data_IF_394495394292
#
_entry.id   IF_394495394292
#
_cell.length_a   1.000
_cell.length_b   1.000
_cell.length_c   1.000
_cell.angle_alpha   90.00
_cell.angle_beta   90.00
_cell.angle_gamma   90.00
#
_symmetry.space_group_name_H-M   'P 1'
#
loop_
_entity.id
_entity.type
_entity.pdbx_description
1 polymer ?
#
# COMPACT_ATOMS: atom_id res chain seq x y z
N UNK A 1 -77.97 13.57 34.67
CA UNK A 1 -76.47 14.38 35.55
C UNK A 1 -75.58 13.09 35.31
N UNK A 2 -74.35 12.92 34.65
CA UNK A 2 -73.31 11.81 34.29
C UNK A 2 -72.38 12.02 35.34
N UNK A 3 -72.52 10.76 35.97
CA UNK A 3 -71.00 10.65 37.14
C UNK A 3 -69.92 10.36 36.49
N UNK A 4 -68.68 11.39 36.98
CA UNK A 4 -67.75 11.29 36.35
C UNK A 4 -66.68 9.99 37.43
N UNK A 5 -66.17 9.19 36.76
CA UNK A 5 -65.60 8.35 37.51
C UNK A 5 -64.25 9.43 37.47
N UNK A 6 -63.41 9.88 38.89
CA UNK A 6 -62.11 9.98 38.92
C UNK A 6 -61.02 8.67 38.74
N UNK A 7 -59.71 9.54 38.01
CA UNK A 7 -59.17 8.62 37.72
C UNK A 7 -57.68 8.22 39.17
N UNK A 8 -57.38 6.71 39.45
CA UNK A 8 -56.73 6.57 40.77
C UNK A 8 -55.21 7.55 40.34
N UNK A 9 -54.97 8.21 40.91
CA UNK A 9 -53.37 8.18 40.96
C UNK A 9 -52.70 7.33 40.88
N UNK A 10 -51.08 6.97 40.41
CA UNK A 10 -50.47 5.76 40.86
C UNK A 10 -49.48 6.72 41.91
N UNK A 11 -49.53 6.25 42.87
CA UNK A 11 -48.59 6.44 43.93
C UNK A 11 -47.28 5.70 43.66
N UNK A 12 -46.26 7.01 43.28
CA UNK A 12 -44.60 6.48 42.91
C UNK A 12 -44.81 5.96 44.30
N UNK A 13 -43.44 4.49 44.13
CA UNK A 13 -43.41 3.75 45.42
C UNK A 13 -41.94 4.45 45.63
N UNK A 14 -41.97 4.82 47.46
CA UNK A 14 -40.63 5.57 47.58
C UNK A 14 -39.23 4.62 47.25
N UNK A 15 -38.55 5.47 46.78
CA UNK A 15 -37.33 4.79 46.32
C UNK A 15 -36.78 3.82 47.70
N UNK A 16 -36.15 2.67 47.29
CA UNK A 16 -35.84 1.84 48.63
C UNK A 16 -34.41 2.04 48.69
N UNK A 17 -33.65 1.55 50.20
CA UNK A 17 -32.46 2.03 49.89
C UNK A 17 -31.31 1.97 49.49
N UNK A 18 -31.68 0.57 48.89
CA UNK A 18 -30.89 0.31 47.69
C UNK A 18 -30.80 1.08 46.41
N UNK A 19 -31.66 1.37 45.64
CA UNK A 19 -31.58 2.76 44.73
C UNK A 19 -30.89 4.01 45.32
N UNK A 20 -31.61 4.25 46.23
CA UNK A 20 -30.89 5.45 47.06
C UNK A 20 -29.45 5.27 47.18
N UNK A 21 -28.46 4.49 47.66
CA UNK A 21 -27.25 4.16 47.69
C UNK A 21 -26.38 3.81 46.29
N UNK A 22 -27.34 2.93 45.54
CA UNK A 22 -26.95 3.26 44.15
C UNK A 22 -26.79 4.65 43.59
N UNK A 23 -27.80 5.48 43.72
CA UNK A 23 -27.48 7.04 43.44
C UNK A 23 -26.40 7.55 43.76
N UNK A 24 -26.62 7.43 45.20
CA UNK A 24 -25.76 7.89 46.25
C UNK A 24 -23.74 7.63 45.61
N UNK A 25 -23.82 6.16 45.16
CA UNK A 25 -22.31 6.30 44.82
C UNK A 25 -22.24 6.59 43.23
N UNK A 26 -23.21 6.64 42.28
CA UNK A 26 -23.05 7.51 41.20
C UNK A 26 -22.73 8.49 40.72
N UNK A 27 -23.58 9.26 42.03
CA UNK A 27 -23.69 10.92 42.02
C UNK A 27 -22.43 11.02 42.91
N UNK A 28 -21.10 10.10 43.16
CA UNK A 28 -20.14 10.37 43.60
C UNK A 28 -19.95 10.91 45.27
N UNK A 29 -21.30 10.54 45.73
CA UNK A 29 -21.14 11.11 47.05
C UNK A 29 -20.11 10.47 48.37
N UNK A 30 -19.64 9.19 47.64
CA UNK A 30 -18.33 8.85 49.05
C UNK A 30 -16.75 9.61 48.73
N UNK A 31 -16.11 10.40 47.05
CA UNK A 31 -15.35 11.47 47.61
C UNK A 31 -15.60 12.54 48.20
N UNK A 32 -14.44 12.81 49.61
CA UNK A 32 -14.89 13.90 49.86
C UNK A 32 -14.55 15.14 48.93
N UNK A 33 -15.70 16.36 49.91
CA UNK A 33 -15.67 17.00 49.01
C UNK A 33 -14.15 18.18 48.46
N UNK A 34 -13.11 17.98 49.43
CA UNK A 34 -12.04 18.49 49.36
C UNK A 34 -11.44 17.84 48.04
N UNK A 35 -11.44 16.00 47.87
CA UNK A 35 -11.02 15.37 46.82
C UNK A 35 -11.59 16.19 45.30
N UNK A 36 -12.84 16.11 45.46
CA UNK A 36 -14.25 16.46 44.44
C UNK A 36 -12.98 17.74 43.72
N UNK A 37 -12.96 18.96 45.06
CA UNK A 37 -12.42 20.70 44.19
C UNK A 37 -11.21 20.17 43.83
N UNK A 38 -9.91 19.30 44.26
CA UNK A 38 -8.96 19.08 43.94
C UNK A 38 -8.97 18.07 42.40
N UNK A 39 -9.71 17.45 42.29
CA UNK A 39 -9.75 16.95 40.84
C UNK A 39 -10.48 17.91 39.60
N UNK A 40 -11.22 19.03 40.48
CA UNK A 40 -11.86 20.08 39.27
C UNK A 40 -10.69 20.86 38.99
N UNK A 41 -10.27 21.33 40.35
CA UNK A 41 -8.12 22.33 40.20
C UNK A 41 -7.59 21.63 39.25
N UNK A 42 -7.64 20.28 39.34
CA UNK A 42 -6.51 19.91 38.02
C UNK A 42 -6.96 19.68 36.82
N UNK A 43 -8.46 19.30 36.33
CA UNK A 43 -8.97 19.49 35.58
C UNK A 43 -9.06 20.57 34.80
N UNK A 44 -8.89 21.89 35.68
CA UNK A 44 -9.29 23.20 35.06
C UNK A 44 -7.12 23.62 34.63
N UNK A 45 -6.68 23.17 35.65
CA UNK A 45 -4.93 23.36 35.50
C UNK A 45 -5.15 22.79 34.26
N UNK A 46 -4.88 21.19 33.84
CA UNK A 46 -5.10 20.68 32.54
C UNK A 46 -5.35 20.88 31.34
N UNK A 47 -6.87 21.62 31.78
CA UNK A 47 -7.11 22.60 30.63
C UNK A 47 -6.54 24.47 30.26
N UNK A 48 -6.01 24.99 31.28
CA UNK A 48 -5.34 25.86 31.00
C UNK A 48 -3.71 26.01 30.74
N UNK A 49 -3.51 24.05 31.06
CA UNK A 49 -2.09 24.18 29.79
C UNK A 49 -2.47 23.32 28.55
N UNK A 50 -2.58 25.03 27.46
CA UNK A 50 -2.33 24.45 26.60
C UNK A 50 -0.95 23.60 26.11
N UNK A 51 -0.92 23.11 25.23
CA UNK A 51 -0.01 22.00 24.76
C UNK A 51 0.63 22.83 23.98
N UNK A 52 2.16 23.29 24.37
CA UNK A 52 3.23 23.32 23.13
C UNK A 52 2.96 22.74 22.22
N UNK A 53 2.75 21.52 21.68
CA UNK A 53 2.75 20.31 21.24
C UNK A 53 2.02 21.35 19.74
N UNK A 54 2.56 21.46 18.60
CA UNK A 54 1.72 21.86 17.20
C UNK A 54 0.62 21.21 17.40
N UNK A 55 0.10 21.66 17.49
CA UNK A 55 -1.50 21.78 17.95
C UNK A 55 -2.69 21.88 17.13
N UNK A 56 -2.21 22.19 15.84
CA UNK A 56 -2.97 22.01 14.39
C UNK A 56 -2.29 21.10 13.66
N UNK A 57 -2.63 20.35 13.58
CA UNK A 57 -2.39 18.50 12.60
C UNK A 57 -3.66 19.63 11.54
N UNK A 58 -3.29 20.04 10.21
CA UNK A 58 -3.57 20.61 9.45
C UNK A 58 -5.21 20.87 9.34
N UNK A 59 -5.49 19.62 9.97
CA UNK A 59 -7.10 19.00 9.42
C UNK A 59 -7.52 18.73 11.16
N UNK A 60 -7.92 19.67 11.76
CA UNK A 60 -8.31 19.55 12.79
C UNK A 60 -9.91 19.40 13.05
N UNK A 61 -10.73 18.56 11.97
CA UNK A 61 -12.27 18.00 11.92
C UNK A 61 -12.66 17.66 13.29
N UNK A 62 -13.91 18.24 14.10
CA UNK A 62 -13.95 17.85 14.75
C UNK A 62 -14.59 16.52 15.08
N UNK A 63 -14.18 15.37 15.76
CA UNK A 63 -14.85 14.04 16.27
C UNK A 63 -14.81 13.52 17.57
N UNK A 64 -15.99 12.78 17.67
CA UNK A 64 -16.57 12.28 18.91
C UNK A 64 -16.36 10.81 18.66
N UNK A 65 -16.59 10.28 19.61
CA UNK A 65 -16.81 8.89 19.66
C UNK A 65 -18.51 8.08 20.87
N UNK A 66 -18.98 7.99 20.23
CA UNK A 66 -20.31 7.22 20.29
C UNK A 66 -20.85 6.43 19.64
N UNK A 67 -21.91 5.62 19.78
CA UNK A 67 -22.47 4.39 19.57
C UNK A 67 -23.56 4.86 18.46
N UNK A 68 -23.26 4.03 17.09
CA UNK A 68 -24.02 4.06 15.94
C UNK A 68 -24.32 2.96 15.71
N UNK A 69 -25.62 2.81 15.05
CA UNK A 69 -26.39 1.24 14.12
C UNK A 69 -25.12 1.00 13.31
N UNK A 70 -24.83 -0.24 12.99
CA UNK A 70 -24.26 -0.90 12.01
C UNK A 70 -25.02 -0.63 10.70
N UNK A 71 -26.20 -0.62 10.97
CA UNK A 71 -27.23 -0.50 9.31
C UNK A 71 -27.01 1.18 8.98
N UNK A 72 -26.60 1.98 9.68
CA UNK A 72 -26.27 3.55 9.31
C UNK A 72 -24.63 3.65 8.46
N UNK A 73 -24.36 3.13 9.16
CA UNK A 73 -22.45 2.91 8.39
C UNK A 73 -22.56 2.46 7.06
N UNK A 74 -22.02 3.83 6.22
CA UNK A 74 -22.32 3.39 5.02
C UNK A 74 -20.68 2.75 4.52
N UNK A 75 -20.26 1.84 3.50
CA UNK A 75 -19.09 1.36 2.67
C UNK A 75 -18.71 2.27 1.92
N UNK A 76 -17.86 2.67 1.19
CA UNK A 76 -17.57 3.85 0.13
C UNK A 76 -17.16 2.97 -0.28
N UNK A 77 -17.64 3.48 -1.90
CA UNK A 77 -16.97 2.44 -3.38
C UNK A 77 -15.42 3.62 -3.92
N UNK A 78 -15.23 4.58 -3.22
CA UNK A 78 -13.80 4.96 -3.86
C UNK A 78 -12.81 4.76 -3.36
N UNK A 79 -12.65 3.70 -1.89
CA UNK A 79 -11.89 3.58 -1.68
C UNK A 79 -11.65 1.89 -2.19
N UNK A 80 -10.09 1.71 -2.49
CA UNK A 80 -9.11 0.63 -3.21
C UNK A 80 -9.74 -0.60 -2.49
N UNK A 81 -9.59 -0.78 -0.77
CA UNK A 81 -10.41 -1.83 -0.82
C UNK A 81 -11.88 -1.90 -0.28
N UNK A 82 -12.28 -1.69 -1.12
CA UNK A 82 -14.11 -1.68 -1.26
C UNK A 82 -13.97 -3.20 -1.61
N UNK A 83 -15.14 -3.69 -0.90
CA UNK A 83 -15.88 -4.58 -1.63
C UNK A 83 -17.10 -4.25 -2.20
N UNK A 84 -17.39 -4.87 -2.75
CA UNK A 84 -18.74 -4.73 -3.81
C UNK A 84 -20.35 -5.28 -3.24
N UNK A 85 -20.50 -4.52 -2.17
CA UNK A 85 -21.14 -5.61 -0.49
C UNK A 85 -22.61 -4.95 -1.08
N UNK A 86 -23.64 -5.78 -1.16
CA UNK A 86 -24.80 -5.49 -1.10
C UNK A 86 -25.30 -5.97 -0.03
N UNK A 87 -26.61 -5.57 0.80
CA UNK A 87 -27.08 -5.92 1.81
C UNK A 87 -28.14 -6.11 1.69
N UNK A 88 -29.05 -7.55 2.60
CA UNK A 88 -30.32 -7.65 1.87
C UNK A 88 -30.79 -6.58 2.53
N UNK A 89 -32.53 -6.52 1.93
CA UNK A 89 -33.29 -5.09 2.53
C UNK A 89 -34.17 -6.04 3.97
N UNK A 90 -34.40 -7.40 4.26
CA UNK A 90 -34.69 -8.24 5.11
C UNK A 90 -33.76 -9.62 4.86
N UNK A 91 -33.15 -9.70 6.51
CA UNK A 91 -32.50 -10.58 7.05
C UNK A 91 -32.81 -11.98 7.20
N UNK A 92 -33.69 -12.33 6.38
CA UNK A 92 -34.20 -13.74 5.67
C UNK A 92 -33.39 -14.12 4.97
N UNK A 93 -33.43 -15.63 5.03
CA UNK A 93 -32.76 -16.49 3.65
C UNK A 93 -33.31 -16.33 2.37
N UNK A 94 -34.59 -16.01 2.08
CA UNK A 94 -35.03 -15.92 0.51
C UNK A 94 -34.47 -14.32 -0.12
N UNK A 95 -34.54 -13.46 0.88
CA UNK A 95 -33.71 -11.96 0.80
C UNK A 95 -32.18 -12.22 0.65
N UNK A 96 -31.47 -12.97 1.14
CA UNK A 96 -30.31 -13.30 1.40
C UNK A 96 -29.76 -13.95 -0.06
N UNK A 97 -30.59 -15.11 -0.47
CA UNK A 97 -30.03 -15.95 -1.73
C UNK A 97 -30.56 -15.07 -3.19
N UNK A 98 -31.67 -14.39 -3.43
CA UNK A 98 -32.40 -13.44 -4.05
C UNK A 98 -30.61 -12.49 -4.38
N UNK A 99 -29.54 -12.45 -3.78
CA UNK A 99 -28.57 -11.59 -4.06
C UNK A 99 -27.66 -12.23 -5.09
N UNK A 100 -27.83 -11.66 -6.57
CA UNK A 100 -26.79 -11.98 -7.10
C UNK A 100 -25.11 -11.10 -7.67
N UNK A 101 -24.57 -11.70 -8.15
CA UNK A 101 -23.47 -10.83 -8.94
C UNK A 101 -22.81 -9.28 -7.83
N UNK A 102 -22.82 -10.14 -6.41
CA UNK A 102 -22.09 -9.03 -4.97
C UNK A 102 -21.33 -10.23 -4.25
N UNK A 103 -20.52 -9.22 -3.56
CA UNK A 103 -20.42 -9.59 -2.32
C UNK A 103 -21.58 -9.60 -1.35
N UNK A 104 -22.02 -11.18 -0.55
CA UNK A 104 -22.98 -11.17 0.31
C UNK A 104 -22.86 -11.20 1.90
N UNK A 105 -22.81 -9.67 2.93
CA UNK A 105 -22.43 -9.66 3.84
C UNK A 105 -23.52 -9.11 4.94
N UNK A 106 -24.15 -10.56 5.49
CA UNK A 106 -24.83 -10.26 6.72
C UNK A 106 -24.76 -11.33 8.02
N UNK A 107 -24.94 -11.36 8.69
CA UNK A 107 -25.06 -12.22 9.98
C UNK A 107 -24.38 -13.70 9.68
N UNK A 108 -23.61 -14.29 10.48
CA UNK A 108 -23.40 -15.00 9.68
C UNK A 108 -23.10 -15.89 8.35
N UNK A 109 -23.33 -15.29 6.86
CA UNK A 109 -22.79 -15.18 5.85
C UNK A 109 -21.91 -13.94 5.30
N UNK A 110 -20.88 -14.55 4.70
CA UNK A 110 -20.03 -13.34 4.27
C UNK A 110 -19.12 -14.35 3.00
N UNK A 111 -19.97 -13.75 1.53
CA UNK A 111 -19.79 -14.84 0.20
C UNK A 111 -19.25 -14.25 -0.74
N UNK A 112 -18.69 -14.59 -1.22
CA UNK A 112 -17.95 -14.23 -2.86
C UNK A 112 -19.52 -14.67 -3.83
N UNK A 113 -20.22 -13.40 -4.58
CA UNK A 113 -21.16 -14.53 -5.74
C UNK A 113 -21.00 -13.62 -6.93
N UNK A 114 -19.84 -12.45 -7.29
CA UNK A 114 -19.21 -12.39 -8.33
C UNK A 114 -19.28 -13.36 -9.37
N UNK A 115 -19.13 -12.82 -10.43
CA UNK A 115 -18.63 -14.04 -11.62
C UNK A 115 -17.01 -14.32 -11.42
N UNK A 116 -16.37 -15.52 -11.93
CA UNK A 116 -15.27 -16.16 -11.82
C UNK A 116 -14.32 -15.53 -12.91
N UNK A 117 -15.12 -14.40 -13.55
CA UNK A 117 -14.43 -14.11 -14.70
C UNK A 117 -14.41 -12.31 -14.20
N UNK A 118 -14.67 -12.29 -12.94
CA UNK A 118 -14.19 -10.71 -12.96
C UNK A 118 -12.78 -11.04 -12.23
N UNK A 119 -11.99 -9.41 -12.90
CA UNK A 119 -10.64 -9.75 -12.35
C UNK A 119 -10.31 -9.38 -11.39
N UNK A 120 -11.08 -9.01 -10.44
CA UNK A 120 -11.18 -9.04 -8.59
C UNK A 120 -11.64 -10.23 -7.77
N UNK A 121 -11.84 -11.43 -8.77
CA UNK A 121 -12.93 -12.10 -8.06
C UNK A 121 -11.35 -12.69 -6.70
N UNK A 122 -10.42 -12.99 -7.12
CA UNK A 122 -9.61 -14.31 -6.55
C UNK A 122 -8.98 -12.78 -5.47
N UNK A 123 -9.07 -11.83 -5.61
CA UNK A 123 -8.49 -10.60 -4.44
C UNK A 123 -9.66 -10.65 -3.35
N UNK A 124 -11.40 -10.62 -3.96
CA UNK A 124 -11.65 -10.30 -2.95
C UNK A 124 -12.29 -11.32 -2.34
N UNK A 125 -11.88 -12.76 -2.80
CA UNK A 125 -11.50 -14.40 -2.02
C UNK A 125 -10.98 -14.22 -0.68
N UNK A 126 -9.77 -13.62 -0.88
CA UNK A 126 -8.48 -13.20 -0.12
C UNK A 126 -8.90 -12.44 0.77
N UNK A 127 -9.31 -11.37 0.66
CA UNK A 127 -10.26 -10.33 1.76
C UNK A 127 -11.08 -10.53 2.29
N UNK A 128 -11.86 -11.79 1.88
CA UNK A 128 -13.37 -12.09 2.98
C UNK A 128 -12.51 -13.47 3.59
N UNK A 129 -11.33 -14.18 3.05
CA UNK A 129 -10.79 -15.01 4.70
C UNK A 129 -9.88 -13.93 5.50
N UNK A 130 -9.12 -13.11 5.10
CA UNK A 130 -8.71 -11.85 5.94
C UNK A 130 -10.05 -10.96 6.85
N UNK A 131 -11.11 -11.10 6.56
CA UNK A 131 -12.35 -10.27 7.40
C UNK A 131 -12.66 -11.38 8.29
N UNK A 132 -12.99 -12.43 7.92
CA UNK A 132 -13.72 -13.57 8.81
C UNK A 132 -12.38 -14.13 9.79
N UNK A 133 -11.05 -14.09 9.30
CA UNK A 133 -10.12 -13.84 10.76
C UNK A 133 -10.29 -12.79 11.41
N UNK A 134 -10.44 -11.13 10.92
CA UNK A 134 -10.50 -10.41 11.61
C UNK A 134 -11.71 -10.73 12.70
N UNK A 135 -13.13 -11.14 12.13
CA UNK A 135 -14.41 -11.19 13.10
C UNK A 135 -13.58 -12.13 13.90
N UNK A 136 -13.31 -13.58 14.04
CA UNK A 136 -12.74 -14.35 14.64
C UNK A 136 -11.96 -13.82 16.21
N UNK A 137 -10.92 -12.90 15.94
CA UNK A 137 -10.47 -12.06 16.75
C UNK A 137 -11.33 -11.27 17.85
N UNK A 138 -11.99 -10.62 16.82
CA UNK A 138 -12.88 -9.58 18.02
C UNK A 138 -14.14 -10.08 18.19
N UNK A 139 -14.72 -11.77 18.40
CA UNK A 139 -15.37 -12.24 19.58
C UNK A 139 -14.71 -12.45 21.04
N UNK A 140 -13.34 -12.36 20.69
CA UNK A 140 -12.70 -12.33 22.29
C UNK A 140 -11.84 -11.55 22.32
N UNK A 141 -12.15 -10.59 21.42
CA UNK A 141 -11.30 -8.50 21.67
C UNK A 141 -12.41 -7.80 21.39
N UNK A 142 -12.12 -6.62 22.40
CA UNK A 142 -13.10 -5.38 22.38
C UNK A 142 -12.75 -4.83 20.81
N UNK A 143 -13.63 -3.89 20.09
CA UNK A 143 -12.98 -3.32 19.36
C UNK A 143 -12.60 -2.03 19.82
N UNK A 144 -10.91 -2.37 19.63
CA UNK A 144 -9.75 -1.18 20.21
C UNK A 144 -9.54 -0.47 19.56
N UNK A 145 -9.55 -0.36 17.98
CA UNK A 145 -10.17 0.49 17.31
C UNK A 145 -11.08 0.71 16.14
N UNK A 146 -11.84 1.98 16.98
CA UNK A 146 -12.94 2.68 16.85
C UNK A 146 -13.35 2.90 14.97
N UNK A 147 -14.42 2.30 14.43
CA UNK A 147 -14.45 2.39 12.89
C UNK A 147 -14.73 4.17 13.35
N UNK A 148 -14.16 4.78 11.73
CA UNK A 148 -13.86 6.42 11.73
C UNK A 148 -15.33 6.75 10.68
N UNK A 149 -16.03 7.24 10.87
CA UNK A 149 -17.29 7.96 9.86
C UNK A 149 -17.50 9.27 10.13
N UNK A 150 -17.82 9.75 8.88
CA UNK A 150 -18.52 11.48 9.48
C UNK A 150 -20.28 10.88 9.08
N UNK A 151 -20.65 12.17 9.60
CA UNK A 151 -21.96 12.73 9.80
C UNK A 151 -22.99 12.97 8.73
N UNK A 152 -23.37 12.42 7.45
CA UNK A 152 -23.72 13.22 6.73
C UNK A 152 -25.44 13.39 6.69
N UNK A 153 -25.89 12.47 7.58
CA UNK A 153 -27.49 13.07 8.49
C UNK A 153 -27.72 11.81 9.48
N UNK A 154 -28.64 11.69 9.70
CA UNK A 154 -29.15 11.05 10.86
C UNK A 154 -29.21 9.83 10.93
N UNK A 155 -29.31 8.94 9.67
CA UNK A 155 -29.16 7.51 9.40
C UNK A 155 -27.96 7.34 8.33
N UNK A 156 -26.60 8.13 7.82
CA UNK A 156 -26.00 8.07 7.01
C UNK A 156 -24.79 8.67 7.46
N UNK A 157 -23.80 7.46 8.07
CA UNK A 157 -22.59 7.75 8.61
C UNK A 157 -21.69 6.92 7.23
N UNK A 158 -21.34 7.47 6.43
CA UNK A 158 -19.98 7.46 5.50
C UNK A 158 -18.40 6.87 6.35
N UNK A 159 -18.20 5.68 5.96
CA UNK A 159 -16.82 5.28 6.55
C UNK A 159 -16.27 5.87 5.60
N UNK A 160 -15.16 6.74 7.06
CA UNK A 160 -13.55 7.27 6.50
C UNK A 160 -12.66 6.41 6.56
N UNK A 161 -12.47 5.27 7.80
CA UNK A 161 -11.78 4.33 7.64
C UNK A 161 -12.12 3.01 8.19
N UNK A 162 -11.63 2.15 8.37
CA UNK A 162 -12.29 0.33 8.95
C UNK A 162 -13.23 0.01 8.03
N UNK A 163 -12.95 -0.31 6.85
CA UNK A 163 -13.89 -0.89 6.56
C UNK A 163 -14.05 -2.65 6.55
N UNK A 164 -12.71 -3.23 7.38
CA UNK A 164 -12.44 -4.41 7.39
C UNK A 164 -13.45 -4.67 8.61
N UNK A 165 -13.36 -4.21 9.34
CA UNK A 165 -13.72 -3.97 10.92
C UNK A 165 -15.60 -3.84 10.95
N UNK A 166 -15.67 -2.80 9.76
CA UNK A 166 -17.28 -2.75 9.79
C UNK A 166 -17.67 -3.92 9.07
N UNK A 167 -17.08 -4.57 8.41
CA UNK A 167 -17.56 -6.14 7.45
C UNK A 167 -17.84 -7.14 8.74
N UNK A 168 -16.42 -7.41 9.22
CA UNK A 168 -16.27 -8.10 10.07
C UNK A 168 -17.46 -8.43 11.44
N UNK A 169 -18.17 -6.79 12.11
CA UNK A 169 -18.95 -6.50 12.86
C UNK A 169 -20.29 -7.21 12.31
N UNK A 170 -20.12 -6.18 11.04
CA UNK A 170 -21.35 -7.17 10.31
C UNK A 170 -21.74 -8.33 10.73
N UNK A 171 -20.68 -8.76 9.77
CA UNK A 171 -20.51 -10.51 9.87
C UNK A 171 -21.06 -11.69 11.26
N UNK A 172 -20.39 -10.74 12.26
CA UNK A 172 -20.60 -11.76 13.68
C UNK A 172 -21.68 -11.46 13.97
N UNK A 173 -22.38 -10.06 13.85
CA UNK A 173 -23.26 -9.63 14.78
C UNK A 173 -25.06 -9.00 14.13
N UNK A 174 -24.42 -8.97 12.81
CA UNK A 174 -25.39 -8.18 11.82
C UNK A 174 -25.90 -6.58 12.02
N UNK A 175 -26.70 -6.36 11.45
CA UNK A 175 -26.73 -4.89 11.24
C UNK A 175 -27.50 -4.05 12.09
N UNK A 176 -28.04 -4.81 12.75
CA UNK A 176 -29.35 -4.16 13.91
C UNK A 176 -28.49 -4.16 15.22
N UNK A 177 -27.00 -3.95 15.63
CA UNK A 177 -26.70 -3.83 16.92
C UNK A 177 -25.69 -2.72 16.67
N UNK A 178 -25.83 -1.66 18.07
CA UNK A 178 -24.87 -0.58 17.85
C UNK A 178 -23.58 -0.64 18.40
N UNK A 179 -22.23 -0.02 17.56
CA UNK A 179 -20.98 -0.40 17.56
C UNK A 179 -20.37 1.55 17.71
N UNK A 180 -19.08 1.26 18.75
CA UNK A 180 -18.41 2.55 19.21
C UNK A 180 -17.90 2.83 17.86
N UNK A 181 -18.07 4.07 17.59
CA UNK A 181 -17.41 4.64 15.99
C UNK A 181 -16.68 6.07 16.48
N UNK A 182 -15.73 6.33 15.77
CA UNK A 182 -15.11 7.87 15.81
C UNK A 182 -16.18 8.52 14.33
N UNK A 183 -16.95 9.39 15.19
CA UNK A 183 -17.65 10.43 14.18
C UNK A 183 -16.87 11.72 13.82
N UNK A 184 -16.50 11.92 12.97
CA UNK A 184 -16.74 13.43 12.49
C UNK A 184 -17.78 14.26 12.19
N UNK A 185 -17.73 15.38 12.71
CA UNK A 185 -18.91 16.00 12.43
C UNK A 185 -19.96 16.44 11.24
N UNK A 186 -18.29 16.57 10.14
CA UNK A 186 -18.54 16.96 8.36
C UNK A 186 -17.64 15.71 8.02
N UNK A 187 -17.61 15.65 6.75
CA UNK A 187 -16.65 15.20 5.84
C UNK A 187 -15.49 15.31 6.18
N UNK A 188 -14.63 14.88 6.59
CA UNK A 188 -12.61 15.47 6.49
C UNK A 188 -12.61 16.07 5.04
N UNK A 189 -11.99 16.66 5.20
CA UNK A 189 -10.99 17.06 3.92
C UNK A 189 -10.01 16.68 3.03
N UNK A 190 -9.36 15.83 4.20
CA UNK A 190 -8.27 15.10 3.98
C UNK A 190 -8.74 13.63 4.02
N UNK A 191 -9.91 13.42 3.71
CA UNK A 191 -10.74 11.74 3.59
C UNK A 191 -9.45 10.87 3.13
N UNK A 192 -8.77 11.11 1.90
CA UNK A 192 -7.99 10.19 0.83
C UNK A 192 -6.37 10.19 1.32
N UNK A 193 -5.97 11.42 2.11
CA UNK A 193 -5.14 11.09 2.80
C UNK A 193 -5.50 9.97 4.35
N UNK A 194 -6.15 10.31 5.27
CA UNK A 194 -6.97 9.30 6.59
C UNK A 194 -6.70 7.63 5.37
N UNK A 195 -7.48 7.42 4.55
CA UNK A 195 -7.61 6.29 3.70
C UNK A 195 -6.25 5.80 3.68
N UNK A 196 -5.28 6.62 3.06
CA UNK A 196 -4.02 6.04 2.67
C UNK A 196 -2.85 5.78 3.95
N UNK A 197 -2.98 6.41 4.95
CA UNK A 197 -2.21 6.26 6.38
C UNK A 197 -3.45 4.59 6.66
N UNK A 198 -4.12 4.63 6.65
CA UNK A 198 -4.43 3.48 7.07
C UNK A 198 -4.57 2.08 6.35
N UNK A 199 -4.44 2.43 5.22
CA UNK A 199 -4.03 1.30 3.92
C UNK A 199 -2.63 0.89 3.80
N UNK A 200 -1.80 2.02 4.01
CA UNK A 200 -0.24 1.39 4.01
C UNK A 200 0.42 1.04 5.59
N UNK A 201 -0.11 1.16 6.27
CA UNK A 201 -0.13 0.31 7.87
C UNK A 201 -0.20 -1.26 7.36
N UNK A 202 -0.67 -1.46 6.54
CA UNK A 202 -0.59 -3.17 6.15
C UNK A 202 -0.39 -3.43 4.89
N UNK A 203 0.88 -4.92 5.16
CA UNK A 203 1.33 -5.25 4.41
C UNK A 203 0.64 -5.98 2.91
N UNK A 204 -0.49 -5.74 2.47
CA UNK A 204 -1.17 -6.52 1.25
C UNK A 204 -1.82 -5.43 0.60
N UNK A 205 -1.41 -4.44 0.10
CA UNK A 205 -1.88 -3.56 -0.66
C UNK A 205 -1.56 -4.05 -1.84
N UNK A 206 -1.99 -4.28 -3.29
CA UNK A 206 -1.87 -4.65 -4.53
C UNK A 206 -0.86 -3.23 -5.45
N UNK A 207 0.12 -3.27 -5.68
CA UNK A 207 0.86 -1.94 -6.39
C UNK A 207 -0.37 -1.17 -7.19
N UNK A 208 -1.42 -1.21 -7.96
CA UNK A 208 -1.87 -0.59 -9.11
C UNK A 208 -2.72 0.09 -7.44
N UNK A 209 -3.02 -0.47 -6.35
CA UNK A 209 -4.45 -0.41 -5.15
C UNK A 209 -3.06 0.61 -4.34
N UNK A 210 -1.96 0.50 -4.23
CA UNK A 210 -1.11 1.08 -3.53
C UNK A 210 -0.68 2.47 -4.45
N UNK A 211 -0.33 2.80 -5.85
CA UNK A 211 -0.07 3.91 -6.65
C UNK A 211 -1.52 4.89 -6.70
N UNK A 212 -2.91 4.31 -6.93
CA UNK A 212 -3.64 5.07 -6.73
C UNK A 212 -4.49 5.38 -5.71
N UNK A 213 -3.97 4.50 -4.72
CA UNK A 213 -4.16 5.64 -2.75
C UNK A 213 -3.07 6.78 -3.00
N UNK A 214 -1.89 6.48 -2.87
CA UNK A 214 -0.41 7.49 -2.99
C UNK A 214 -1.49 8.62 -3.82
N UNK A 215 -1.76 8.29 -5.43
CA UNK A 215 -1.85 9.38 -6.24
C UNK A 215 -3.31 10.39 -5.88
N UNK A 216 -4.45 9.73 -5.43
CA UNK A 216 -5.62 10.36 -4.68
C UNK A 216 -5.20 11.24 -3.55
N UNK A 217 -4.56 10.80 -2.38
CA UNK A 217 -4.10 11.30 -1.25
C UNK A 217 -2.79 12.29 -1.47
N UNK A 218 -2.06 12.27 -2.22
CA UNK A 218 -1.15 13.44 -3.10
C UNK A 218 -2.34 14.68 -3.66
N UNK A 219 -2.75 14.39 -4.65
CA UNK A 219 -3.23 15.29 -5.75
C UNK A 219 -4.40 15.98 -4.71
N UNK A 220 -4.92 15.15 -3.27
CA UNK A 220 -5.75 16.09 -2.09
C UNK A 220 -4.93 17.11 -1.41
N UNK A 221 -3.78 16.72 -0.97
CA UNK A 221 -3.02 17.43 -0.55
C UNK A 221 -2.31 18.43 -1.43
N UNK A 222 -2.46 18.98 -2.66
CA UNK A 222 -1.57 19.39 -3.53
C UNK A 222 -3.06 20.73 -3.68
N UNK A 223 -4.36 19.99 -3.28
CA UNK A 223 -5.15 20.95 -3.50
C UNK A 223 -5.56 21.60 -1.93
N UNK A 224 -5.17 21.25 -1.02
CA UNK A 224 -5.05 21.77 0.52
C UNK A 224 -4.59 22.51 0.65
N UNK A 225 -3.09 22.57 0.41
CA UNK A 225 -1.83 23.29 1.06
C UNK A 225 -0.52 22.91 -0.48
N UNK A 226 -1.11 23.66 -1.48
CA UNK A 226 -0.56 24.70 -2.91
C UNK A 226 0.85 25.24 -2.91
N UNK A 227 0.38 25.70 -1.67
CA UNK A 227 1.82 26.82 -1.09
C UNK A 227 2.60 26.49 -0.44
N UNK A 228 2.54 25.50 0.21
CA UNK A 228 3.52 24.77 1.17
C UNK A 228 3.99 23.41 -0.23
N UNK A 229 3.16 22.99 -0.79
CA UNK A 229 4.13 21.71 -1.62
C UNK A 229 5.03 22.76 -2.56
N UNK A 230 4.77 23.52 -3.26
CA UNK A 230 5.39 24.37 -4.29
C UNK A 230 6.74 24.51 -3.39
N UNK A 231 7.15 24.68 -2.27
CA UNK A 231 8.19 25.12 -1.43
C UNK A 231 9.39 23.64 -0.86
N UNK A 232 8.22 22.99 -0.42
CA UNK A 232 8.72 21.85 0.66
C UNK A 232 7.73 20.79 0.15
N UNK A 233 7.76 20.26 -1.22
CA UNK A 233 6.81 18.66 -1.40
C UNK A 233 7.78 17.54 -0.87
N UNK A 234 8.61 17.29 -0.63
CA UNK A 234 9.07 16.10 -0.03
C UNK A 234 8.80 16.43 1.38
N UNK A 235 8.87 17.43 2.03
CA UNK A 235 8.97 17.36 3.94
C UNK A 235 7.32 17.04 3.72
N UNK A 236 5.95 18.10 2.84
CA UNK A 236 4.94 17.54 2.93
C UNK A 236 4.43 16.43 3.07
N UNK A 237 4.64 15.87 1.89
CA UNK A 237 4.24 14.87 1.53
C UNK A 237 4.67 13.36 2.29
N UNK A 238 5.69 13.42 2.88
CA UNK A 238 6.43 12.44 3.71
C UNK A 238 5.90 12.59 5.50
N UNK A 239 5.56 13.39 5.50
CA UNK A 239 5.01 14.22 6.49
C UNK A 239 3.30 13.90 6.69
N UNK A 240 2.90 14.27 5.98
CA UNK A 240 1.68 14.11 5.76
C UNK A 240 0.78 12.19 5.45
N UNK A 241 1.75 11.58 4.51
CA UNK A 241 1.40 10.23 4.54
C UNK A 241 1.93 9.42 5.45
N UNK A 242 3.21 9.98 6.09
CA UNK A 242 3.86 9.14 6.98
C UNK A 242 4.40 7.93 6.11
N UNK A 243 5.09 8.34 5.12
CA UNK A 243 6.06 7.63 4.59
C UNK A 243 7.65 8.20 4.54
N UNK A 244 8.57 7.24 4.14
CA UNK A 244 9.82 7.27 4.53
C UNK A 244 10.23 8.24 3.16
N UNK A 245 11.37 8.80 2.67
CA UNK A 245 11.76 10.03 1.74
C UNK A 245 12.22 8.86 0.38
N UNK A 246 12.70 7.34 0.99
CA UNK A 246 12.93 6.53 -0.08
C UNK A 246 11.64 6.24 -0.91
N UNK A 247 10.17 6.02 -0.14
CA UNK A 247 9.00 5.38 -0.37
C UNK A 247 8.44 6.80 -1.10
N UNK A 248 9.20 8.08 -0.96
CA UNK A 248 8.26 9.04 -1.20
C UNK A 248 8.83 9.02 -2.87
N UNK A 249 10.61 9.29 -3.14
CA UNK A 249 10.70 9.16 -4.23
C UNK A 249 10.76 8.48 -5.69
N UNK A 250 10.06 6.75 -4.57
CA UNK A 250 9.29 5.59 -5.51
C UNK A 250 8.18 6.22 -5.84
N UNK A 251 7.55 6.44 -5.36
CA UNK A 251 6.04 6.38 -5.34
C UNK A 251 5.76 7.77 -6.08
N UNK A 252 6.14 8.65 -6.09
CA UNK A 252 5.89 9.86 -6.77
C UNK A 252 6.90 10.20 -8.24
N UNK A 253 7.84 9.47 -8.63
CA UNK A 253 8.40 8.79 -10.15
C UNK A 253 7.37 8.05 -10.61
N UNK A 254 6.31 7.26 -10.11
CA UNK A 254 5.36 6.55 -10.35
C UNK A 254 4.45 7.38 -10.91
N UNK A 255 3.86 8.35 -9.94
CA UNK A 255 2.82 8.75 -9.84
C UNK A 255 3.50 9.91 -11.17
N UNK A 256 4.41 10.93 -11.17
CA UNK A 256 4.90 11.72 -12.40
C UNK A 256 4.24 10.76 -13.82
N UNK A 257 4.19 9.82 -14.13
CA UNK A 257 4.28 9.06 -14.86
C UNK A 257 2.84 7.69 -14.87
N UNK A 258 2.28 8.16 -14.09
CA UNK A 258 0.84 7.73 -13.92
C UNK A 258 0.07 6.81 -15.03
N UNK A 259 -0.46 7.84 -16.23
CA UNK A 259 -0.98 7.54 -17.33
C UNK A 259 -0.30 6.27 -18.29
N UNK A 260 1.27 5.85 -17.96
CA UNK A 260 1.39 4.80 -19.10
C UNK A 260 1.79 3.99 -17.41
N UNK A 261 2.35 4.17 -16.30
CA UNK A 261 1.99 3.24 -15.32
C UNK A 261 1.37 2.15 -14.58
N UNK A 262 -0.53 2.89 -14.58
CA UNK A 262 -1.20 2.00 -14.02
C UNK A 262 -1.93 1.17 -15.50
N UNK A 263 -1.57 1.30 -16.53
CA UNK A 263 -1.89 0.00 -17.33
C UNK A 263 -1.02 -1.14 -16.95
N UNK A 264 0.15 -0.70 -16.90
CA UNK A 264 1.45 -1.75 -17.03
C UNK A 264 0.96 -2.46 -15.66
N UNK A 265 0.53 -2.20 -14.28
CA UNK A 265 0.40 -2.59 -12.96
C UNK A 265 -0.83 -3.41 -13.00
N UNK A 266 -2.42 -2.50 -13.78
CA UNK A 266 -3.45 -3.10 -13.03
C UNK A 266 -3.64 -4.24 -14.82
N UNK A 267 -2.71 -4.59 -15.94
CA UNK A 267 -2.40 -5.61 -16.76
C UNK A 267 -1.62 -6.88 -15.93
N UNK A 268 -1.22 -6.65 -14.83
CA UNK A 268 0.16 -7.53 -14.32
C UNK A 268 1.00 -7.45 -14.82
N UNK A 269 1.87 -6.83 -15.97
CA UNK A 269 2.98 -6.50 -16.65
C UNK A 269 4.00 -6.35 -15.72
N UNK A 270 3.59 -5.60 -14.95
CA UNK A 270 4.61 -5.58 -13.66
C UNK A 270 4.10 -5.68 -12.24
N UNK A 271 4.86 -6.60 -11.78
CA UNK A 271 4.14 -6.88 -10.61
C UNK A 271 5.23 -5.93 -9.19
N UNK A 272 6.03 -5.48 -9.37
CA UNK A 272 7.14 -5.02 -8.62
C UNK A 272 7.34 -3.21 -8.78
N UNK A 273 6.77 -2.41 -7.69
CA UNK A 273 7.26 -0.95 -7.77
C UNK A 273 7.88 -0.38 -7.95
N UNK A 274 9.26 -1.09 -7.17
CA UNK A 274 10.94 -0.89 -6.84
C UNK A 274 11.66 -0.87 -8.15
N UNK A 275 10.93 -2.63 -8.67
CA UNK A 275 11.82 -3.04 -10.17
C UNK A 275 11.56 -1.74 -10.94
N UNK A 276 10.15 -1.54 -11.31
CA UNK A 276 9.77 -0.56 -12.22
C UNK A 276 10.46 1.13 -11.93
N UNK A 277 10.21 1.35 -11.07
CA UNK A 277 10.67 3.04 -10.22
C UNK A 277 12.30 2.88 -10.97
N UNK A 278 13.29 2.04 -10.61
CA UNK A 278 14.76 1.72 -11.13
C UNK A 278 15.16 2.07 -12.22
N UNK A 279 14.13 1.38 -13.08
CA UNK A 279 14.25 0.81 -14.60
C UNK A 279 13.80 2.19 -15.21
N UNK A 280 12.50 2.79 -14.66
CA UNK A 280 12.24 4.39 -15.19
C UNK A 280 12.97 4.98 -14.88
N UNK A 281 14.16 4.82 -13.58
CA UNK A 281 15.27 6.15 -13.36
C UNK A 281 15.98 6.18 -13.90
N UNK A 282 16.64 4.63 -14.67
CA UNK A 282 17.63 4.44 -16.05
C UNK A 282 17.60 5.34 -17.06
N UNK A 283 16.09 4.96 -17.20
CA UNK A 283 15.37 5.64 -19.06
C UNK A 283 15.43 6.92 -18.65
N UNK A 284 15.20 7.85 -17.88
CA UNK A 284 15.07 9.20 -17.34
C UNK A 284 16.80 9.64 -17.51
N UNK A 285 18.06 8.74 -16.96
CA UNK A 285 19.16 9.83 -17.60
C UNK A 285 19.38 9.64 -18.71
N UNK A 286 18.56 8.82 -19.87
CA UNK A 286 18.39 8.73 -20.80
C UNK A 286 17.34 9.67 -22.24
N UNK A 287 16.39 10.00 -21.06
CA UNK A 287 15.18 10.63 -21.83
C UNK A 287 14.17 9.95 -22.53
N UNK A 288 14.22 8.91 -21.94
CA UNK A 288 13.65 7.92 -22.89
C UNK A 288 12.47 6.80 -22.07
N UNK A 289 12.11 7.82 -21.25
CA UNK A 289 11.30 7.00 -19.66
C UNK A 289 9.68 6.48 -20.70
N UNK A 290 9.17 7.31 -20.80
CA UNK A 290 7.94 7.69 -22.01
C UNK A 290 8.17 5.89 -22.96
N UNK A 291 9.03 6.13 -24.02
CA UNK A 291 9.46 5.32 -24.69
C UNK A 291 9.36 3.89 -24.33
N UNK A 292 10.02 4.12 -23.18
CA UNK A 292 10.46 2.99 -22.85
C UNK A 292 9.46 2.45 -21.93
N UNK A 293 8.04 2.89 -21.26
CA UNK A 293 6.77 2.44 -20.61
C UNK A 293 6.23 2.17 -21.54
N UNK A 294 5.96 2.88 -22.68
CA UNK A 294 5.37 2.58 -24.20
C UNK A 294 5.94 1.04 -24.47
N UNK A 295 7.07 0.84 -24.84
CA UNK A 295 7.91 -0.25 -25.05
C UNK A 295 7.19 -1.67 -24.24
N UNK A 296 6.76 -1.71 -23.07
CA UNK A 296 6.70 -2.52 -22.15
C UNK A 296 5.31 -2.72 -22.43
N UNK A 297 4.03 -2.03 -22.71
CA UNK A 297 2.92 -1.98 -23.16
C UNK A 297 2.73 -2.54 -24.33
N UNK A 298 3.56 -2.29 -24.81
CA UNK A 298 3.29 -3.03 -26.54
C UNK A 298 3.91 -4.48 -26.69
N UNK A 299 4.91 -4.82 -25.57
CA UNK A 299 5.62 -5.97 -25.46
C UNK A 299 4.51 -6.86 -24.99
N UNK A 300 3.86 -6.02 -23.65
CA UNK A 300 2.85 -7.44 -22.52
C UNK A 300 3.78 -7.92 -21.77
N UNK A 301 5.36 -7.76 -21.50
CA UNK A 301 6.14 -8.07 -21.04
C UNK A 301 7.10 -7.16 -20.27
N UNK A 302 7.54 -7.14 -18.63
CA UNK A 302 8.70 -6.58 -17.86
C UNK A 302 9.95 -6.71 -18.49
N UNK A 303 10.58 -5.67 -19.49
CA UNK A 303 12.17 -5.69 -19.78
C UNK A 303 12.88 -4.52 -19.08
N UNK A 304 14.43 -5.04 -18.56
CA UNK A 304 14.78 -3.78 -18.17
C UNK A 304 15.03 -2.80 -19.35
N UNK A 305 14.83 -1.82 -18.78
CA UNK A 305 15.74 -0.84 -19.83
C UNK A 305 17.15 -0.95 -20.42
N UNK A 306 17.49 -0.74 -21.86
CA UNK A 306 18.40 -1.07 -22.25
C UNK A 306 18.80 0.32 -23.17
N UNK A 307 19.70 1.19 -22.79
CA UNK A 307 19.91 2.33 -24.05
C UNK A 307 19.85 2.30 -25.25
N UNK A 308 19.37 3.22 -25.85
CA UNK A 308 19.58 3.52 -27.08
C UNK A 308 21.11 3.62 -27.57
N UNK A 309 21.36 2.28 -28.24
CA UNK A 309 23.14 2.11 -28.68
C UNK A 309 23.74 3.02 -28.27
N UNK A 310 24.58 3.29 -27.09
CA UNK A 310 25.57 4.55 -27.27
C UNK A 310 26.84 4.03 -28.08
N UNK A 311 27.11 4.32 -29.21
CA UNK A 311 27.97 3.84 -30.10
C UNK A 311 29.40 3.26 -29.35
N UNK A 312 29.67 1.87 -28.65
CA UNK A 312 30.73 1.74 -28.16
C UNK A 312 31.75 2.44 -28.44
N UNK A 313 32.70 3.44 -28.04
CA UNK A 313 33.37 3.77 -28.32
C UNK A 313 34.23 2.56 -28.26
N UNK A 314 34.81 2.59 -29.38
CA UNK A 314 36.12 1.30 -29.96
C UNK A 314 36.99 0.81 -28.54
N UNK A 315 36.81 0.41 -27.94
CA UNK A 315 37.39 -0.35 -26.53
C UNK A 315 39.11 0.28 -27.26
N UNK A 316 39.53 0.27 -25.78
CA UNK A 316 41.27 0.52 -26.29
C UNK A 316 42.00 -0.67 -26.89
N UNK A 317 42.45 -0.46 -27.78
CA UNK A 317 43.11 -1.65 -29.04
C UNK A 317 43.75 -2.28 -27.53
N UNK A 318 44.11 -3.64 -27.76
CA UNK A 318 44.62 -4.01 -26.86
C UNK A 318 45.55 -4.15 -27.30
N UNK A 319 47.05 -3.17 -26.00
CA UNK A 319 48.24 -3.22 -26.48
C UNK A 319 49.34 -4.02 -25.39
N UNK A 320 48.62 -5.31 -25.03
CA UNK A 320 49.36 -6.26 -24.78
C UNK A 320 48.79 -7.66 -25.25
N UNK A 321 49.98 -8.43 -26.03
CA UNK A 321 49.31 -10.08 -25.85
C UNK A 321 49.81 -10.96 -24.78
N UNK A 322 48.29 -11.72 -24.12
CA UNK A 322 48.37 -12.50 -23.28
C UNK A 322 49.32 -13.84 -23.82
N UNK A 323 50.23 -14.75 -22.84
CA UNK A 323 50.33 -15.54 -23.35
C UNK A 323 49.07 -16.84 -23.36
N UNK A 324 49.43 -17.53 -24.57
CA UNK A 324 48.22 -18.80 -24.74
C UNK A 324 48.00 -19.50 -24.15
N UNK A 325 46.46 -19.99 -23.28
CA UNK A 325 46.34 -21.08 -22.58
C UNK A 325 46.08 -21.96 -23.37
N UNK A 326 47.77 -22.46 -23.97
CA UNK A 326 47.25 -23.89 -24.81
C UNK A 326 48.28 -24.95 -23.29
N UNK A 327 47.21 -26.37 -23.60
CA UNK A 327 48.15 -27.13 -23.37
C UNK A 327 49.20 -28.13 -23.77
N UNK A 328 50.52 -27.54 -23.64
CA UNK A 328 51.58 -28.21 -23.92
C UNK A 328 51.67 -29.62 -23.38
N UNK A 329 51.59 -30.71 -24.71
CA UNK A 329 52.05 -32.17 -23.87
C UNK A 329 52.88 -32.37 -23.33
N UNK A 330 54.08 -31.90 -24.76
CA UNK A 330 55.31 -32.24 -25.00
C UNK A 330 56.62 -31.23 -24.59
N UNK A 331 57.26 -31.53 -23.27
CA UNK A 331 58.29 -30.28 -23.46
C UNK A 331 59.37 -30.45 -24.83
N UNK A 332 59.44 -30.98 -25.52
CA UNK A 332 60.09 -30.77 -26.92
C UNK A 332 59.57 -29.85 -27.92
N UNK A 333 58.08 -29.65 -27.64
CA UNK A 333 57.75 -28.78 -28.30
C UNK A 333 58.23 -26.85 -27.96
N UNK A 334 58.19 -26.52 -26.08
CA UNK A 334 58.65 -25.69 -25.84
C UNK A 334 60.05 -25.08 -26.21
N UNK A 335 61.30 -26.59 -26.38
CA UNK A 335 62.72 -26.62 -26.58
C UNK A 335 62.55 -26.13 -27.57
N UNK A 336 61.99 -26.36 -28.77
CA UNK A 336 61.64 -26.07 -30.26
C UNK A 336 61.31 -24.91 -30.38
N UNK A 337 60.65 -24.48 -29.83
CA UNK A 337 60.30 -22.67 -29.78
C UNK A 337 61.25 -21.63 -29.02
N UNK A 338 62.04 -22.55 -28.18
CA UNK A 338 63.34 -21.43 -28.07
C UNK A 338 64.74 -21.45 -28.57
N UNK A 339 65.13 -22.50 -29.38
CA UNK A 339 66.09 -23.03 -29.66
C UNK A 339 66.25 -22.90 -31.53
N UNK A 340 65.19 -23.04 -31.69
CA UNK A 340 65.06 -23.55 -33.69
C UNK A 340 64.46 -21.67 -34.26
N UNK A 341 64.92 -21.55 -35.46
CA UNK A 341 64.09 -20.46 -36.08
C UNK A 341 63.19 -21.17 -36.49
N UNK A 342 61.72 -20.99 -35.67
CA UNK A 342 60.17 -21.16 -35.98
C UNK A 342 59.83 -20.80 -37.19
N UNK A 343 60.49 -19.62 -37.84
CA UNK A 343 59.71 -18.96 -39.03
C UNK A 343 60.24 -20.28 -40.94
N UNK A 344 60.88 -21.06 -39.78
CA UNK A 344 62.00 -21.51 -41.40
C UNK A 344 61.31 -22.96 -41.23
N UNK A 345 60.20 -23.01 -40.28
CA UNK A 345 59.99 -24.81 -40.00
C UNK A 345 58.57 -24.12 -40.87
N UNK A 346 58.07 -25.82 -41.92
CA UNK A 346 57.00 -25.71 -42.47
C UNK A 346 55.56 -25.97 -41.19
N UNK A 347 55.34 -25.08 -40.57
CA UNK A 347 54.67 -25.34 -39.10
C UNK A 347 52.90 -24.76 -40.10
N UNK A 348 53.60 -24.67 -41.20
CA UNK A 348 51.69 -24.55 -41.99
C UNK A 348 51.41 -22.34 -41.92
N UNK A 349 52.06 -21.77 -41.22
CA UNK A 349 51.98 -20.50 -41.00
C UNK A 349 52.79 -19.59 -41.87
N UNK A 350 51.65 -18.45 -42.82
CA UNK A 350 52.34 -17.87 -43.65
C UNK A 350 52.85 -16.25 -43.07
N UNK A 351 53.91 -16.60 -42.75
CA UNK A 351 54.82 -15.51 -42.18
C UNK A 351 54.68 -14.46 -42.50
N UNK A 352 54.53 -14.14 -43.82
CA UNK A 352 54.67 -12.94 -45.31
C UNK A 352 53.45 -12.32 -44.87
N UNK A 353 52.23 -12.72 -44.26
CA UNK A 353 51.29 -11.79 -43.82
C UNK A 353 50.79 -11.51 -42.77
N UNK A 354 51.90 -12.30 -41.31
CA UNK A 354 51.84 -11.39 -40.37
C UNK A 354 51.58 -10.17 -39.93
N UNK A 355 50.51 -9.52 -39.49
CA UNK A 355 50.87 -8.05 -39.18
C UNK A 355 51.12 -8.39 -37.26
N UNK A 356 52.94 -8.09 -36.81
CA UNK A 356 53.29 -8.11 -35.37
C UNK A 356 52.62 -7.03 -34.98
N UNK A 357 52.35 -5.68 -35.91
CA UNK A 357 51.36 -4.80 -34.93
C UNK A 357 50.10 -4.97 -34.67
N UNK A 358 49.67 -5.93 -34.83
CA UNK A 358 47.96 -6.25 -34.41
C UNK A 358 48.77 -7.40 -33.00
N UNK A 359 48.14 -7.26 -31.94
CA UNK A 359 47.86 -7.97 -31.20
C UNK A 359 46.99 -9.12 -30.92
N UNK A 360 45.94 -8.98 -31.54
CA UNK A 360 45.46 -10.07 -31.53
C UNK A 360 45.63 -11.04 -32.87
N UNK A 361 45.84 -10.64 -34.07
CA UNK A 361 46.68 -11.37 -34.75
C UNK A 361 47.99 -12.02 -34.10
N UNK A 362 49.04 -11.49 -33.45
CA UNK A 362 50.22 -12.33 -33.09
C UNK A 362 49.58 -13.27 -31.90
N UNK A 363 48.57 -13.47 -31.19
CA UNK A 363 48.32 -14.19 -30.25
C UNK A 363 47.77 -15.07 -31.05
N UNK A 364 46.41 -14.81 -32.12
CA UNK A 364 46.75 -16.27 -32.65
C UNK A 364 47.35 -17.04 -33.52
N UNK A 365 48.47 -16.37 -34.15
CA UNK A 365 49.70 -17.01 -34.60
C UNK A 365 50.25 -17.61 -33.56
N UNK A 366 50.50 -17.31 -32.54
CA UNK A 366 51.48 -18.13 -31.33
C UNK A 366 50.27 -18.91 -30.77
N UNK A 367 49.13 -19.26 -30.78
CA UNK A 367 48.33 -20.32 -30.83
C UNK A 367 48.45 -21.27 -31.59
N UNK A 368 48.14 -21.57 -32.88
CA UNK A 368 48.76 -22.16 -33.92
C UNK A 368 50.00 -22.51 -34.11
N UNK A 369 50.99 -21.55 -34.10
CA UNK A 369 52.54 -22.07 -33.57
C UNK A 369 52.70 -23.33 -32.31
N UNK A 370 51.98 -23.18 -31.18
CA UNK A 370 52.04 -23.96 -30.41
C UNK A 370 51.52 -25.11 -30.25
N UNK A 371 50.62 -24.95 -31.03
CA UNK A 371 49.67 -26.46 -31.49
C UNK A 371 50.51 -26.78 -32.59
N UNK A 372 51.01 -26.70 -33.56
CA UNK A 372 51.94 -27.31 -34.38
C UNK A 372 53.16 -27.57 -33.73
N UNK A 373 53.67 -27.29 -33.31
CA UNK A 373 54.93 -27.52 -32.18
C UNK A 373 54.97 -29.39 -31.34
N UNK A 374 53.59 -28.84 -30.85
CA UNK A 374 53.15 -29.80 -29.98
C UNK A 374 52.43 -31.42 -30.85
N UNK A 375 52.49 -31.31 -31.71
CA UNK A 375 52.26 -32.50 -32.56
C UNK A 375 53.60 -33.23 -33.10
#
# INVERSE_FOLDING_TARGET
MTTSRKSRRRTVSKATSQEDLISQFESGQGVSKKSQQMLDGLKERDKSKESEVHDDPLFKTPSELDRVLVDYIQPQADNSRYLPVTFAKKADEESIAALDDCVVCEKGVLENRLSKDNPRYDAVNQEIEEIRNLAETLKHSELVHPIAVWRKNMSDYPIVAGHRRFYAIRFLYGGLIKVKVKIYAEKPKNLNVLRHIENFSRSDLTPPDALSSYAKAVRELENLEAATIQSDRISVVTSYLGISRTSFFRYDKLYENIEFVMPLLENKIVTSLVALYEEIKKAEEHQDAQRYLETLNAQRKFLKYLPPETLKKPGRAKKYITMPKVKVTQTSAIRRLLTEDVTQLDVGIDWGKVDFEDAAMVEKVLKALLTALSK
#
